data_IF_813241862764
#
_entry.id   IF_813241862764
#
_cell.length_a   1.000
_cell.length_b   1.000
_cell.length_c   1.000
_cell.angle_alpha   90.00
_cell.angle_beta   90.00
_cell.angle_gamma   90.00
#
_symmetry.space_group_name_H-M   'P 1'
#
loop_
_entity.id
_entity.type
_entity.pdbx_description
1 polymer ?
#
# COMPACT_ATOMS: atom_id res chain seq x y z
N UNK A 1 17.23 0.89 -18.44
CA UNK A 1 16.66 2.23 -18.20
C UNK A 1 17.16 3.97 -17.87
N UNK A 2 16.63 5.09 -18.25
CA UNK A 2 17.30 6.38 -17.61
C UNK A 2 16.70 6.61 -16.28
N UNK A 3 17.16 7.35 -15.33
CA UNK A 3 17.02 7.73 -14.20
C UNK A 3 15.49 9.07 -14.77
N UNK A 4 14.53 9.09 -13.71
CA UNK A 4 13.61 9.82 -13.68
C UNK A 4 13.86 10.37 -12.37
N UNK A 5 13.76 11.89 -12.89
CA UNK A 5 13.74 12.82 -11.72
C UNK A 5 12.73 14.46 -11.52
N UNK A 6 12.24 14.01 -11.16
CA UNK A 6 11.22 14.92 -10.63
C UNK A 6 11.49 15.76 -9.02
N UNK A 7 11.03 16.82 -9.02
CA UNK A 7 11.39 18.15 -7.79
C UNK A 7 10.05 18.65 -7.67
N UNK A 8 10.03 19.14 -6.42
CA UNK A 8 9.43 20.19 -5.43
C UNK A 8 7.68 19.84 -5.57
N UNK A 9 6.49 20.21 -6.00
CA UNK A 9 5.64 19.77 -5.91
C UNK A 9 4.92 18.54 -6.64
N UNK A 10 5.49 18.31 -7.82
CA UNK A 10 5.25 17.15 -8.60
C UNK A 10 5.79 15.73 -8.07
N UNK A 11 7.18 15.59 -7.69
CA UNK A 11 7.31 14.44 -6.80
C UNK A 11 6.45 13.92 -5.60
N UNK A 12 6.42 15.69 -4.56
CA UNK A 12 5.36 15.30 -3.66
C UNK A 12 4.31 14.48 -3.88
N UNK A 13 3.78 15.19 -4.71
CA UNK A 13 2.18 14.68 -4.99
C UNK A 13 2.07 13.35 -5.85
N UNK A 14 3.23 12.82 -6.89
CA UNK A 14 3.40 11.29 -6.85
C UNK A 14 3.42 10.53 -5.35
N UNK A 15 4.77 10.72 -4.21
CA UNK A 15 4.06 10.19 -3.14
C UNK A 15 3.27 10.41 -2.67
N UNK A 16 2.46 11.25 -2.33
CA UNK A 16 0.90 11.44 -1.67
C UNK A 16 -0.15 10.11 -1.97
N UNK A 17 -0.09 10.79 -3.93
CA UNK A 17 -1.11 9.60 -4.60
C UNK A 17 -0.75 8.28 -4.21
N UNK A 18 0.49 7.98 -4.13
CA UNK A 18 0.78 5.99 -3.61
C UNK A 18 0.92 5.77 -2.35
N UNK A 19 0.69 7.01 -1.25
CA UNK A 19 0.71 6.68 -0.13
C UNK A 19 -0.34 6.37 0.06
N UNK A 20 -1.73 7.90 -0.82
CA UNK A 20 -2.83 7.67 -0.43
C UNK A 20 -3.51 6.12 -0.89
N UNK A 21 -3.07 5.51 -1.76
CA UNK A 21 -3.82 4.35 -2.27
C UNK A 21 -3.55 3.16 -1.95
N UNK A 22 -2.74 3.19 -1.05
CA UNK A 22 -1.68 2.06 -0.01
C UNK A 22 -2.70 2.32 1.53
N UNK A 23 -2.75 3.44 1.90
CA UNK A 23 -4.02 3.85 3.27
C UNK A 23 -5.23 3.48 2.93
N UNK A 24 -5.64 4.43 1.65
CA UNK A 24 -7.23 3.84 1.89
C UNK A 24 -7.31 2.57 1.78
N UNK A 25 -6.63 1.55 1.00
CA UNK A 25 -7.14 -0.08 0.67
C UNK A 25 -6.63 -0.61 2.15
N UNK A 26 -5.90 -0.18 2.67
CA UNK A 26 -5.78 -0.60 4.35
C UNK A 26 -6.74 -0.20 5.45
N UNK A 27 -6.93 1.17 5.46
CA UNK A 27 -7.62 1.47 6.42
C UNK A 27 -8.78 1.09 7.03
N UNK A 28 -9.78 0.70 5.71
CA UNK A 28 -11.15 -0.26 5.46
C UNK A 28 -11.31 -1.14 6.70
N UNK A 29 -10.16 -2.06 6.90
CA UNK A 29 -9.88 -3.11 7.47
C UNK A 29 -9.83 -3.13 8.87
N UNK A 30 -9.61 -1.58 9.19
CA UNK A 30 -9.22 -0.95 10.47
C UNK A 30 -10.34 -1.58 11.84
N UNK A 31 -9.95 -1.74 13.02
CA UNK A 31 -10.81 -2.16 13.91
C UNK A 31 -12.03 -3.17 13.92
N UNK A 32 -13.09 -3.11 14.62
CA UNK A 32 -13.73 -4.14 15.10
C UNK A 32 -14.66 -4.38 14.22
N UNK A 33 -15.34 -2.85 13.39
CA UNK A 33 -16.06 -3.12 12.32
C UNK A 33 -15.70 -2.76 10.75
N UNK A 34 -14.43 -3.41 10.68
CA UNK A 34 -13.48 -3.16 9.73
C UNK A 34 -14.09 -4.19 8.61
N UNK A 35 -14.09 -3.97 7.47
CA UNK A 35 -14.36 -4.09 6.26
C UNK A 35 -13.67 -5.23 5.46
N UNK A 36 -14.25 -6.38 4.30
CA UNK A 36 -13.52 -7.27 3.77
C UNK A 36 -12.39 -6.45 3.12
N UNK A 37 -11.23 -6.66 2.37
CA UNK A 37 -10.74 -6.48 0.94
C UNK A 37 -11.08 -7.67 0.40
N UNK A 38 -10.99 -8.10 -0.84
CA UNK A 38 -10.82 -9.39 -1.99
C UNK A 38 -9.40 -8.53 -2.81
N UNK A 39 -8.97 -9.67 -2.51
CA UNK A 39 -7.46 -9.75 -3.14
C UNK A 39 -7.23 -10.91 -4.45
N UNK A 40 -6.97 -10.46 -5.47
CA UNK A 40 -7.38 -11.54 -6.33
C UNK A 40 -5.90 -12.63 -6.20
N UNK A 41 -6.11 -13.89 -7.29
CA UNK A 41 -5.13 -14.53 -7.09
C UNK A 41 -5.21 -15.44 -8.54
N UNK A 42 -3.54 -15.52 -9.09
CA UNK A 42 -3.85 -15.65 -10.51
C UNK A 42 -3.84 -17.40 -10.81
N UNK A 43 -4.47 -18.50 -9.42
CA UNK A 43 -5.29 -19.28 -9.89
C UNK A 43 -6.06 -19.49 -8.31
N UNK A 44 -7.29 -20.12 -8.59
CA UNK A 44 -8.21 -20.74 -7.48
C UNK A 44 -9.32 -19.40 -7.51
N UNK A 45 -9.65 -19.72 -5.95
CA UNK A 45 -10.42 -18.33 -5.70
C UNK A 45 -9.59 -17.47 -5.03
N UNK A 46 -10.52 -15.93 -5.31
CA UNK A 46 -9.81 -14.96 -4.30
C UNK A 46 -9.61 -15.33 -2.97
N UNK A 47 -8.95 -14.20 -2.48
CA UNK A 47 -8.61 -14.12 -1.04
C UNK A 47 -9.78 -12.82 -0.61
N UNK A 48 -10.16 -13.21 0.13
CA UNK A 48 -11.18 -12.03 1.15
C UNK A 48 -10.80 -12.10 2.77
N UNK A 49 -10.40 -11.15 2.68
CA UNK A 49 -9.70 -10.71 3.88
C UNK A 49 -9.43 -8.87 5.04
N UNK A 50 -9.18 -9.64 6.21
CA UNK A 50 -9.39 -8.06 7.16
C UNK A 50 -8.08 -7.81 7.45
N UNK A 51 -7.17 -8.26 7.13
CA UNK A 51 -6.09 -8.50 7.50
C UNK A 51 -5.15 -7.07 6.76
N UNK A 52 -4.89 -6.11 7.57
CA UNK A 52 -4.36 -4.88 6.65
C UNK A 52 -2.81 -5.22 6.42
N UNK A 53 -2.02 -6.11 7.16
CA UNK A 53 -0.74 -6.23 6.94
C UNK A 53 -0.86 -7.10 5.30
N UNK A 54 -1.84 -8.35 5.50
CA UNK A 54 -1.52 -8.91 3.81
C UNK A 54 -2.63 -8.06 3.08
N UNK A 55 -3.59 -7.17 2.97
CA UNK A 55 -3.59 -5.86 2.07
C UNK A 55 -2.74 -5.12 1.73
N UNK A 56 -1.75 -4.73 2.60
CA UNK A 56 -0.67 -3.91 2.08
C UNK A 56 0.05 -4.78 1.20
N UNK A 57 0.83 -5.75 1.46
CA UNK A 57 1.85 -6.58 0.50
C UNK A 57 1.53 -7.25 -0.48
N UNK A 58 -0.18 -6.35 -0.96
CA UNK A 58 -0.60 -7.23 -2.30
C UNK A 58 -0.37 -5.99 -3.06
N UNK A 59 0.13 -4.61 -2.93
CA UNK A 59 -0.63 -3.51 -3.39
C UNK A 59 0.62 -3.16 -3.53
N UNK A 60 0.53 -3.32 -5.13
CA UNK A 60 2.04 -2.70 -6.26
C UNK A 60 1.26 -1.56 -7.25
N UNK A 61 2.01 -0.83 -7.83
CA UNK A 61 1.58 0.64 -7.88
C UNK A 61 2.31 0.43 -9.14
N UNK A 62 1.99 0.67 -10.41
CA UNK A 62 2.79 1.13 -11.99
C UNK A 62 3.84 2.21 -11.78
N UNK A 63 3.36 3.79 -11.34
CA UNK A 63 3.68 4.34 -11.55
C UNK A 63 5.26 4.33 -10.36
N UNK A 64 6.31 4.72 -10.97
CA UNK A 64 7.66 4.94 -10.24
C UNK A 64 7.21 6.14 -8.76
N UNK A 65 6.35 6.97 -9.20
CA UNK A 65 6.58 8.20 -8.06
C UNK A 65 6.05 7.61 -7.12
N UNK A 66 4.54 6.74 -7.59
CA UNK A 66 3.46 6.50 -6.31
C UNK A 66 3.69 5.01 -5.51
N UNK A 67 4.68 4.19 -6.85
CA UNK A 67 5.12 3.23 -6.00
C UNK A 67 6.05 3.23 -4.66
N UNK A 68 7.19 4.49 -5.32
CA UNK A 68 7.66 4.84 -3.79
C UNK A 68 7.41 5.08 -2.84
N UNK A 69 6.17 5.92 -2.79
CA UNK A 69 5.24 6.56 -1.50
C UNK A 69 4.71 5.48 -0.67
N UNK A 70 4.05 4.58 -1.37
CA UNK A 70 3.44 3.30 -1.34
C UNK A 70 4.40 2.05 -0.30
N UNK A 71 5.76 2.03 -1.11
CA UNK A 71 6.95 1.62 -0.33
C UNK A 71 7.33 1.91 1.08
N UNK A 72 7.26 3.44 1.00
CA UNK A 72 7.28 4.20 2.48
C UNK A 72 6.71 3.98 3.25
N UNK A 73 5.32 3.88 3.72
CA UNK A 73 4.40 3.54 4.32
C UNK A 73 4.37 2.34 4.42
N UNK A 74 4.56 1.52 3.67
CA UNK A 74 4.56 -0.06 4.14
C UNK A 74 6.06 -0.43 4.87
N UNK A 75 7.03 0.04 4.66
CA UNK A 75 8.26 0.26 5.81
C UNK A 75 8.10 0.15 7.43
N UNK A 76 7.29 1.86 7.34
CA UNK A 76 7.13 1.83 8.30
C UNK A 76 5.94 1.17 9.28
N UNK A 77 4.99 0.48 8.32
CA UNK A 77 3.82 -0.34 8.91
C UNK A 77 4.48 -1.93 9.24
N UNK A 78 5.29 -2.01 8.39
CA UNK A 78 6.33 -3.40 9.14
C UNK A 78 7.14 -3.22 10.19
N UNK A 79 7.64 -2.18 10.40
CA UNK A 79 8.27 -1.51 11.20
C UNK A 79 8.04 -1.59 12.99
N UNK A 80 6.75 -1.18 12.19
CA UNK A 80 5.51 -1.04 13.66
C UNK A 80 4.92 -2.70 14.27
N UNK A 81 4.47 -3.49 13.10
CA UNK A 81 4.44 -4.79 13.03
C UNK A 81 5.97 -5.48 14.00
N UNK A 82 6.97 -5.45 13.71
CA UNK A 82 7.97 -5.98 13.87
C UNK A 82 8.27 -5.76 15.26
N UNK A 83 7.85 -4.38 16.04
CA UNK A 83 7.61 -3.98 17.37
C UNK A 83 6.86 -4.95 18.49
N UNK A 84 5.33 -4.33 17.78
CA UNK A 84 4.13 -4.55 18.26
C UNK A 84 3.44 -6.08 18.23
N UNK A 85 3.43 -6.72 17.29
CA UNK A 85 3.14 -7.35 16.26
C UNK A 85 1.52 -6.97 15.78
#
# INVERSE_FOLDING_TARGET
MPKLIAFNTEARRGLESGMNQLADAVRVTLGPRGRNVVLDKKWGAPTITKDGVSVAKEIELEDPYERIGAELVKEVAKKTDDVAG
#
